data_IF_063220543240
#
_entry.id   IF_063220543240
#
_cell.length_a   1.000
_cell.length_b   1.000
_cell.length_c   1.000
_cell.angle_alpha   90.00
_cell.angle_beta   90.00
_cell.angle_gamma   90.00
#
_symmetry.space_group_name_H-M   'P 1'
#
loop_
_entity.id
_entity.type
_entity.pdbx_description
1 polymer ?
#
# COMPACT_ATOMS: atom_id res chain seq x y z
N UNK A 1 -43.38 23.33 15.11
CA UNK A 1 -42.37 23.95 14.86
C UNK A 1 -41.00 23.36 15.23
N UNK A 2 -39.83 23.37 14.40
CA UNK A 2 -38.88 22.40 14.53
C UNK A 2 -38.04 23.47 15.71
N UNK A 3 -37.14 22.93 16.93
CA UNK A 3 -36.76 23.55 17.87
C UNK A 3 -35.69 23.98 16.53
N UNK A 4 -35.24 25.72 16.62
CA UNK A 4 -34.30 26.20 16.15
C UNK A 4 -33.11 25.92 16.93
N UNK A 5 -32.09 25.74 15.86
CA UNK A 5 -30.43 25.51 16.64
C UNK A 5 -30.13 26.53 16.90
N UNK A 6 -29.84 27.15 18.42
CA UNK A 6 -29.03 28.18 18.05
C UNK A 6 -27.49 28.69 17.79
N UNK A 7 -27.26 29.36 17.19
CA UNK A 7 -25.89 29.85 16.72
C UNK A 7 -24.53 29.95 17.91
N UNK A 8 -23.76 29.33 17.78
CA UNK A 8 -22.83 29.44 18.94
C UNK A 8 -22.06 30.55 19.19
N UNK A 9 -22.04 31.53 20.20
CA UNK A 9 -20.68 32.69 20.34
C UNK A 9 -19.33 32.73 19.37
N UNK A 10 -18.92 31.56 19.37
CA UNK A 10 -17.91 31.88 18.65
C UNK A 10 -18.15 31.96 16.69
N UNK A 11 -19.34 30.83 16.38
CA UNK A 11 -19.88 31.51 15.67
C UNK A 11 -20.10 32.92 14.69
N UNK A 12 -20.78 33.26 15.52
CA UNK A 12 -20.77 34.50 15.87
C UNK A 12 -19.81 36.09 15.84
N UNK A 13 -18.90 35.28 16.73
CA UNK A 13 -17.76 35.91 16.61
C UNK A 13 -16.62 36.18 15.33
N UNK A 14 -16.74 35.13 14.46
CA UNK A 14 -16.08 34.35 13.50
C UNK A 14 -16.75 35.56 12.21
N UNK A 15 -18.30 35.22 12.44
CA UNK A 15 -19.20 36.37 11.82
C UNK A 15 -18.67 37.61 11.28
N UNK A 16 -19.03 38.11 12.59
CA UNK A 16 -18.74 39.86 12.68
C UNK A 16 -17.34 39.91 12.52
N UNK A 17 -16.43 39.16 12.80
CA UNK A 17 -14.74 39.58 12.62
C UNK A 17 -14.96 39.20 11.10
N UNK A 18 -15.33 38.32 10.53
CA UNK A 18 -15.28 38.81 9.07
C UNK A 18 -15.80 39.42 8.31
N UNK A 19 -17.31 40.05 8.45
CA UNK A 19 -17.80 41.17 8.29
C UNK A 19 -17.06 42.57 8.74
N UNK A 20 -15.87 42.65 9.80
CA UNK A 20 -16.06 43.38 9.68
C UNK A 20 -16.43 44.50 10.75
N UNK A 21 -17.25 44.13 12.05
CA UNK A 21 -17.98 44.40 12.27
C UNK A 21 -19.20 45.76 11.65
N UNK A 22 -19.37 45.42 10.88
CA UNK A 22 -20.31 46.01 9.90
C UNK A 22 -21.29 45.50 9.23
N UNK A 23 -22.63 45.93 9.44
CA UNK A 23 -23.78 45.54 8.56
C UNK A 23 -23.23 45.57 7.27
N UNK A 24 -23.27 44.29 6.79
CA UNK A 24 -23.45 43.64 5.39
C UNK A 24 -24.28 44.33 4.38
N UNK A 25 -25.17 44.68 4.37
CA UNK A 25 -26.72 45.81 3.96
C UNK A 25 -26.06 47.21 3.57
N UNK A 26 -26.11 47.53 4.76
CA UNK A 26 -26.05 49.26 4.95
C UNK A 26 -24.89 50.04 5.49
N UNK A 27 -23.44 48.99 5.74
CA UNK A 27 -22.21 49.44 6.02
C UNK A 27 -22.20 49.97 7.58
N UNK A 28 -23.16 50.71 8.48
CA UNK A 28 -23.23 50.89 9.91
C UNK A 28 -22.39 49.83 10.79
N UNK A 29 -21.84 50.47 11.78
CA UNK A 29 -21.49 49.72 12.58
C UNK A 29 -21.91 49.87 14.34
N UNK A 30 -21.53 49.21 15.27
CA UNK A 30 -22.41 49.13 16.28
C UNK A 30 -21.19 50.65 16.97
N UNK A 31 -21.55 51.34 17.95
CA UNK A 31 -22.71 51.31 18.43
C UNK A 31 -23.90 52.20 18.08
N UNK A 32 -24.03 52.28 16.89
CA UNK A 32 -25.03 53.17 15.97
C UNK A 32 -26.03 52.58 15.60
N UNK A 33 -25.76 51.42 15.91
CA UNK A 33 -27.03 50.12 15.25
C UNK A 33 -26.65 48.73 15.92
N UNK A 34 -27.51 48.15 16.17
CA UNK A 34 -27.06 46.46 17.21
C UNK A 34 -27.31 45.50 15.96
N UNK A 35 -26.29 45.06 15.64
CA UNK A 35 -25.32 44.24 14.79
C UNK A 35 -26.28 42.93 15.07
N UNK A 36 -26.79 41.92 14.27
CA UNK A 36 -26.92 40.73 14.53
C UNK A 36 -26.41 39.61 13.41
N UNK A 37 -26.44 38.47 13.43
CA UNK A 37 -26.45 37.61 12.28
C UNK A 37 -27.88 37.49 11.40
N UNK A 38 -28.06 37.37 10.01
CA UNK A 38 -28.76 37.19 9.57
C UNK A 38 -28.09 35.91 8.61
N UNK A 39 -29.42 34.91 8.20
CA UNK A 39 -29.34 33.98 7.35
C UNK A 39 -29.72 34.10 5.67
N UNK A 40 -28.03 34.35 4.94
CA UNK A 40 -28.43 34.51 3.73
C UNK A 40 -29.48 33.42 2.83
N UNK A 41 -29.74 32.31 3.03
CA UNK A 41 -31.14 31.85 2.64
C UNK A 41 -31.51 31.48 3.89
N UNK A 42 -32.76 31.65 4.10
CA UNK A 42 -33.91 31.36 5.08
C UNK A 42 -33.90 30.40 5.59
N UNK A 43 -33.97 30.05 6.88
CA UNK A 43 -33.81 28.92 7.62
C UNK A 43 -35.42 28.06 7.24
N UNK A 44 -36.36 29.12 6.65
CA UNK A 44 -37.51 28.15 6.25
C UNK A 44 -36.97 27.75 4.93
N UNK A 45 -36.01 27.84 3.98
CA UNK A 45 -35.75 27.26 2.67
C UNK A 45 -35.13 26.05 2.88
N UNK A 46 -34.61 25.93 4.06
CA UNK A 46 -32.99 25.21 4.20
C UNK A 46 -31.73 25.87 4.72
N UNK A 47 -31.52 27.04 4.91
CA UNK A 47 -30.73 27.22 4.44
C UNK A 47 -29.25 26.80 6.09
N UNK A 48 -28.55 26.87 6.21
CA UNK A 48 -27.43 25.85 7.05
C UNK A 48 -27.22 27.13 8.62
N UNK A 49 -26.66 26.30 9.73
CA UNK A 49 -26.05 27.68 10.09
C UNK A 49 -24.41 27.45 10.00
N UNK A 50 -24.10 27.34 8.36
CA UNK A 50 -22.49 27.39 8.47
C UNK A 50 -22.42 28.58 8.27
N UNK A 51 -20.99 28.92 8.57
CA UNK A 51 -20.36 30.36 8.68
C UNK A 51 -20.46 31.40 7.34
N UNK A 52 -20.65 30.20 5.87
CA UNK A 52 -21.00 30.96 4.62
C UNK A 52 -22.30 31.20 4.22
N UNK A 53 -23.62 30.49 5.28
CA UNK A 53 -24.34 30.92 5.05
C UNK A 53 -25.45 32.16 6.38
N UNK A 54 -23.73 32.63 6.92
CA UNK A 54 -24.68 33.77 7.95
C UNK A 54 -23.86 34.81 7.36
N UNK A 55 -24.19 36.25 7.74
CA UNK A 55 -24.29 37.52 7.59
C UNK A 55 -24.10 38.05 8.69
N UNK A 56 -23.53 39.24 8.88
CA UNK A 56 -23.66 40.81 9.79
C UNK A 56 -24.66 41.19 9.01
N UNK A 57 -26.07 42.05 9.93
CA UNK A 57 -26.94 42.58 9.94
C UNK A 57 -27.04 43.54 10.90
N UNK A 58 -27.64 44.68 10.78
CA UNK A 58 -28.19 45.38 11.80
C UNK A 58 -29.51 45.01 12.06
N UNK A 59 -30.24 44.91 13.55
CA UNK A 59 -31.29 44.80 13.55
C UNK A 59 -32.70 45.45 12.13
N UNK A 60 -32.50 47.21 12.16
CA UNK A 60 -33.53 47.34 10.89
C UNK A 60 -33.30 46.65 9.21
N UNK A 61 -32.54 46.44 9.11
CA UNK A 61 -31.83 45.55 7.91
C UNK A 61 -32.28 43.85 8.20
N UNK A 62 -32.04 43.39 9.08
CA UNK A 62 -32.53 42.20 9.36
C UNK A 62 -34.09 42.16 9.46
N UNK A 63 -34.72 43.23 9.50
CA UNK A 63 -36.04 43.33 9.67
C UNK A 63 -36.72 43.53 8.35
N UNK A 64 -35.83 44.75 8.07
CA UNK A 64 -36.39 45.38 6.59
C UNK A 64 -36.27 44.49 5.16
N UNK A 65 -35.99 43.31 5.53
CA UNK A 65 -35.31 42.29 4.26
C UNK A 65 -36.45 41.97 3.85
N UNK A 66 -37.97 42.20 4.64
CA UNK A 66 -39.13 42.25 3.67
C UNK A 66 -39.59 42.94 3.20
N UNK A 67 -39.10 44.26 3.19
CA UNK A 67 -39.75 45.45 3.08
C UNK A 67 -39.18 46.80 2.20
N UNK A 68 -37.38 46.52 2.45
CA UNK A 68 -36.99 47.34 1.00
C UNK A 68 -35.80 46.71 0.51
N UNK A 69 -35.71 47.37 -0.74
CA UNK A 69 -34.96 46.52 -1.67
C UNK A 69 -33.96 47.09 -1.49
N UNK A 70 -32.40 46.37 -1.14
CA UNK A 70 -30.84 47.00 -1.25
C UNK A 70 -30.45 47.09 -2.25
N UNK A 71 -30.16 48.70 -2.45
CA UNK A 71 -30.17 49.11 -4.00
C UNK A 71 -28.81 48.17 -4.68
N UNK A 72 -27.80 47.45 -3.93
CA UNK A 72 -26.63 46.73 -4.63
C UNK A 72 -26.44 45.52 -3.91
N UNK A 73 -27.27 44.73 -4.22
CA UNK A 73 -26.77 43.34 -4.34
C UNK A 73 -25.35 42.47 -4.81
N UNK A 74 -24.82 43.48 -5.48
CA UNK A 74 -23.48 42.56 -6.32
C UNK A 74 -22.52 42.76 -5.11
N UNK A 75 -22.25 43.48 -4.08
CA UNK A 75 -21.26 43.57 -3.12
C UNK A 75 -21.37 41.35 -2.63
N UNK A 76 -22.72 41.29 -1.85
CA UNK A 76 -22.94 40.50 -1.44
C UNK A 76 -22.66 39.41 -2.22
N UNK A 77 -23.51 38.80 -3.65
CA UNK A 77 -23.32 38.21 -5.09
C UNK A 77 -22.00 38.12 -5.31
N UNK A 78 -20.75 38.84 -5.30
CA UNK A 78 -19.19 38.64 -5.23
C UNK A 78 -18.68 38.13 -4.05
N UNK A 79 -19.04 38.44 -2.93
CA UNK A 79 -18.63 37.57 -1.92
C UNK A 79 -19.13 36.12 -1.44
N UNK A 80 -20.08 36.03 -2.18
CA UNK A 80 -20.81 34.68 -2.20
C UNK A 80 -20.90 33.48 -3.06
N UNK A 81 -20.10 33.99 -4.61
CA UNK A 81 -19.60 33.36 -5.52
C UNK A 81 -18.22 33.12 -4.86
N UNK A 82 -17.17 33.79 -4.60
CA UNK A 82 -16.24 33.64 -3.96
C UNK A 82 -15.97 32.38 -2.74
N UNK A 83 -16.90 32.72 -1.86
CA UNK A 83 -17.23 31.67 -0.54
C UNK A 83 -17.71 29.88 -1.68
N UNK A 84 -18.35 30.56 -2.37
CA UNK A 84 -18.91 29.14 -3.20
C UNK A 84 -17.58 28.55 -3.50
N UNK A 85 -17.26 29.06 -4.20
CA UNK A 85 -15.65 28.97 -5.14
C UNK A 85 -14.25 28.37 -4.12
N UNK A 86 -14.56 29.14 -3.00
CA UNK A 86 -13.54 28.07 -1.68
C UNK A 86 -14.17 27.15 -1.48
N UNK A 87 -15.23 27.29 -1.01
CA UNK A 87 -15.87 25.85 -0.67
C UNK A 87 -15.75 24.53 -1.36
N UNK A 88 -15.91 24.80 -2.84
CA UNK A 88 -15.82 23.69 -3.83
C UNK A 88 -14.32 23.25 -3.85
N UNK A 89 -13.74 24.32 -4.11
CA UNK A 89 -11.99 24.48 -3.58
C UNK A 89 -11.37 23.27 -2.56
N UNK A 90 -12.26 23.72 -1.45
CA UNK A 90 -12.03 22.58 -0.14
C UNK A 90 -12.76 21.69 -0.11
N UNK A 91 -14.17 21.43 -0.99
CA UNK A 91 -14.35 20.15 -1.12
C UNK A 91 -13.37 19.37 -2.03
N UNK A 92 -13.14 19.55 -3.17
CA UNK A 92 -12.24 18.78 -4.27
C UNK A 92 -10.40 18.65 -3.36
N UNK A 93 -10.10 19.44 -2.47
CA UNK A 93 -9.18 19.13 -1.43
C UNK A 93 -9.07 17.80 -0.86
N UNK A 94 -10.89 17.92 0.30
CA UNK A 94 -11.10 16.88 0.93
C UNK A 94 -10.85 15.59 0.38
N UNK A 95 -11.62 15.51 -0.94
CA UNK A 95 -11.95 14.35 -1.55
C UNK A 95 -10.29 13.74 -2.04
N UNK A 96 -9.02 15.07 -2.25
CA UNK A 96 -8.10 14.44 -2.67
C UNK A 96 -7.39 13.74 -2.06
N UNK A 97 -7.58 13.91 -0.41
CA UNK A 97 -6.88 13.74 0.88
C UNK A 97 -7.51 12.23 0.77
N UNK A 98 -9.14 11.97 0.53
CA UNK A 98 -9.65 10.97 1.39
C UNK A 98 -9.01 10.14 0.69
N UNK A 99 -8.86 10.12 -1.17
CA UNK A 99 -8.40 9.31 -2.01
C UNK A 99 -6.95 8.96 -2.14
N UNK A 100 -5.93 9.80 -1.45
CA UNK A 100 -4.42 9.65 -0.98
C UNK A 100 -4.64 8.60 -0.17
N UNK A 101 -5.52 8.64 1.10
CA UNK A 101 -5.48 8.03 2.38
C UNK A 101 -5.97 6.28 1.95
N UNK A 102 -6.87 5.98 0.45
CA UNK A 102 -6.90 4.88 0.68
C UNK A 102 -6.00 4.30 -0.43
N UNK A 103 -5.44 5.28 -1.33
CA UNK A 103 -4.28 4.47 -1.69
C UNK A 103 -3.19 3.93 -0.75
N UNK A 104 -2.94 4.54 0.17
CA UNK A 104 -2.03 4.59 1.39
C UNK A 104 -2.11 2.93 2.25
N UNK A 105 -3.41 3.27 2.04
CA UNK A 105 -3.98 1.48 2.69
C UNK A 105 -3.88 0.11 2.14
N UNK A 106 -3.63 0.68 0.67
CA UNK A 106 -3.79 -0.33 -0.23
C UNK A 106 -2.68 -1.28 -0.07
N UNK A 107 -1.59 -1.32 0.38
CA UNK A 107 -0.45 -2.40 0.92
C UNK A 107 -1.53 -2.89 2.05
N UNK A 108 -1.65 -2.28 2.97
CA UNK A 108 -2.15 -3.17 4.37
C UNK A 108 -3.34 -3.75 3.74
N UNK A 109 -4.19 -3.50 2.92
CA UNK A 109 -4.94 -4.67 2.14
C UNK A 109 -4.84 -5.54 1.40
N UNK A 110 -3.91 -5.06 0.55
CA UNK A 110 -2.89 -6.33 0.13
C UNK A 110 -2.68 -7.22 1.50
N UNK A 111 -1.70 -7.03 2.71
CA UNK A 111 -1.04 -7.71 3.75
C UNK A 111 -2.81 -8.56 3.93
N UNK A 112 -3.66 -7.74 4.58
CA UNK A 112 -4.77 -9.21 4.68
C UNK A 112 -5.33 -9.83 4.08
N UNK A 113 -5.31 -9.47 2.72
CA UNK A 113 -5.62 -10.63 1.59
C UNK A 113 -4.85 -11.41 1.60
N UNK A 114 -3.50 -11.30 1.48
CA UNK A 114 -2.65 -12.69 1.65
C UNK A 114 -2.61 -13.53 2.97
N UNK A 115 -3.18 -12.69 4.16
CA UNK A 115 -3.30 -13.42 5.61
C UNK A 115 -4.39 -14.07 5.37
N UNK A 116 -5.68 -13.36 5.03
CA UNK A 116 -6.87 -14.29 4.76
C UNK A 116 -7.07 -15.41 3.76
N UNK A 117 -6.23 -15.30 2.87
CA UNK A 117 -6.05 -16.31 1.94
C UNK A 117 -5.18 -17.68 2.46
N UNK A 118 -4.43 -17.46 3.64
CA UNK A 118 -3.36 -18.41 3.65
C UNK A 118 -4.43 -19.07 4.62
N UNK A 119 -5.00 -18.40 6.12
CA UNK A 119 -6.44 -18.86 7.02
C UNK A 119 -6.86 -19.29 5.84
N UNK A 120 -7.60 -19.43 4.67
CA UNK A 120 -8.75 -20.08 4.22
C UNK A 120 -8.21 -21.11 3.35
N UNK A 121 -6.83 -21.31 3.05
CA UNK A 121 -6.08 -22.67 2.72
C UNK A 121 -5.76 -23.51 3.81
N UNK A 122 -5.39 -22.90 4.99
CA UNK A 122 -5.20 -23.80 6.14
C UNK A 122 -5.77 -24.35 6.96
N UNK A 123 -7.06 -23.40 7.38
CA UNK A 123 -7.95 -23.29 8.77
C UNK A 123 -7.34 -22.78 9.81
N UNK A 124 -5.90 -22.06 9.62
CA UNK A 124 -4.91 -21.47 10.61
C UNK A 124 -4.85 -19.76 10.90
N UNK A 125 -5.41 -19.06 11.73
CA UNK A 125 -4.75 -17.39 11.56
C UNK A 125 -4.03 -17.13 12.37
N UNK A 126 -3.38 -16.07 11.44
CA UNK A 126 -2.05 -15.42 11.95
C UNK A 126 -2.34 -14.56 13.15
N UNK A 127 -1.16 -14.57 13.58
CA UNK A 127 -0.54 -13.61 14.26
C UNK A 127 -0.02 -12.42 14.36
N UNK A 128 -0.05 -11.45 15.28
CA UNK A 128 1.03 -10.04 15.10
C UNK A 128 1.93 -10.40 14.69
N UNK A 129 2.91 -11.79 15.22
CA UNK A 129 4.47 -11.55 14.29
C UNK A 129 4.30 -12.10 13.14
N UNK A 130 3.44 -12.54 12.41
CA UNK A 130 3.27 -13.88 11.45
C UNK A 130 2.90 -12.37 10.47
N UNK A 131 1.82 -11.48 10.70
CA UNK A 131 1.80 -10.14 10.18
C UNK A 131 2.48 -9.76 9.61
N UNK A 132 3.91 -8.95 10.67
CA UNK A 132 4.76 -8.61 10.39
C UNK A 132 5.65 -9.32 8.89
N UNK A 133 6.00 -10.61 9.29
CA UNK A 133 6.31 -11.17 8.30
C UNK A 133 5.50 -11.50 6.99
N UNK A 134 4.04 -11.60 6.73
CA UNK A 134 3.07 -11.30 5.85
C UNK A 134 3.61 -10.00 5.12
N UNK A 135 3.16 -8.72 5.43
CA UNK A 135 4.16 -7.29 5.64
C UNK A 135 5.45 -7.21 5.04
N UNK A 136 6.42 -7.94 5.43
CA UNK A 136 7.37 -8.24 4.46
C UNK A 136 7.66 -8.94 3.24
N UNK A 137 6.82 -9.99 3.27
CA UNK A 137 6.74 -10.59 1.99
C UNK A 137 5.95 -9.85 0.61
N UNK A 138 5.05 -8.76 1.34
CA UNK A 138 4.35 -7.95 0.09
C UNK A 138 5.40 -7.13 -0.21
N UNK A 139 6.28 -6.60 0.36
CA UNK A 139 7.32 -5.76 -0.05
C UNK A 139 8.08 -6.17 -1.07
N UNK A 140 8.43 -7.67 -1.38
CA UNK A 140 9.31 -8.65 -2.05
C UNK A 140 8.73 -9.44 -3.16
N UNK A 141 7.59 -10.05 -3.12
CA UNK A 141 7.16 -10.75 -4.43
C UNK A 141 5.76 -10.14 -4.65
N UNK A 142 5.37 -10.42 -5.36
CA UNK A 142 4.06 -10.35 -6.39
C UNK A 142 3.28 -11.25 -5.57
N UNK A 143 1.90 -10.06 -6.07
CA UNK A 143 0.52 -10.60 -5.14
C UNK A 143 0.51 -12.14 -5.60
N UNK A 144 0.25 -12.67 -6.95
CA UNK A 144 -0.20 -14.09 -7.46
C UNK A 144 0.96 -14.46 -7.10
N UNK A 145 2.30 -14.30 -7.30
CA UNK A 145 3.33 -15.66 -6.43
C UNK A 145 2.94 -16.04 -4.98
N UNK A 146 2.41 -14.95 -3.90
CA UNK A 146 2.43 -15.28 -2.85
C UNK A 146 1.29 -16.63 -2.42
N UNK A 147 -0.23 -16.03 -3.48
CA UNK A 147 -0.95 -16.93 -3.60
C UNK A 147 -0.64 -18.40 -3.86
N UNK A 148 -0.05 -18.62 -4.59
CA UNK A 148 0.20 -20.20 -5.36
C UNK A 148 1.65 -20.48 -4.25
N UNK A 149 2.25 -19.62 -3.72
CA UNK A 149 3.10 -20.37 -2.71
C UNK A 149 2.52 -20.71 -1.32
N UNK A 150 1.73 -20.33 -1.41
CA UNK A 150 0.65 -20.35 0.04
C UNK A 150 -0.13 -21.84 -0.26
N UNK A 151 -0.37 -22.24 -1.36
CA UNK A 151 -1.02 -23.23 -1.74
C UNK A 151 -0.22 -24.42 -1.74
N UNK A 152 1.03 -23.91 -2.52
CA UNK A 152 1.89 -25.00 -2.49
C UNK A 152 2.79 -25.41 -1.23
N UNK A 153 2.53 -24.58 -0.52
CA UNK A 153 3.38 -24.68 1.12
C UNK A 153 2.12 -25.37 1.75
N UNK A 154 0.57 -25.15 1.61
CA UNK A 154 -0.13 -25.48 2.70
C UNK A 154 -0.31 -27.56 2.18
N UNK A 155 -0.08 -27.59 0.82
CA UNK A 155 -0.11 -29.62 -0.07
C UNK A 155 0.99 -29.68 0.46
N UNK A 156 2.00 -29.05 0.89
CA UNK A 156 3.47 -29.87 1.01
C UNK A 156 3.90 -30.01 2.40
N UNK A 157 3.24 -29.28 3.06
CA UNK A 157 3.41 -29.73 4.64
C UNK A 157 2.82 -29.79 5.23
N UNK A 158 2.02 -30.86 6.13
CA UNK A 158 0.96 -30.92 7.42
C UNK A 158 1.26 -29.92 8.48
N UNK A 159 2.74 -29.58 8.67
CA UNK A 159 2.72 -28.13 9.80
C UNK A 159 2.66 -27.08 9.63
N UNK A 160 1.65 -26.71 10.02
CA UNK A 160 1.44 -25.16 9.78
C UNK A 160 2.26 -23.97 9.81
N UNK A 161 3.27 -23.90 10.85
CA UNK A 161 3.99 -23.14 11.11
C UNK A 161 5.08 -23.38 10.02
N UNK A 162 5.64 -24.85 9.93
CA UNK A 162 6.61 -24.91 8.45
C UNK A 162 6.04 -24.53 7.33
N UNK A 163 4.68 -24.95 7.33
CA UNK A 163 3.94 -24.26 6.16
C UNK A 163 4.38 -22.95 5.74
N UNK A 164 3.97 -22.06 7.17
CA UNK A 164 4.13 -20.47 6.92
C UNK A 164 5.36 -19.70 6.66
N UNK A 165 6.48 -20.63 7.44
CA UNK A 165 7.93 -20.30 7.40
C UNK A 165 8.20 -21.02 5.60
N UNK A 166 7.72 -21.73 5.36
CA UNK A 166 8.55 -22.17 4.04
C UNK A 166 7.72 -21.15 2.85
N UNK A 167 6.72 -20.47 2.51
CA UNK A 167 6.09 -19.51 1.70
C UNK A 167 7.26 -18.77 0.89
N UNK A 168 8.12 -17.60 2.14
CA UNK A 168 9.12 -16.96 1.35
C UNK A 168 10.24 -18.08 0.36
N UNK A 169 10.76 -18.55 0.72
CA UNK A 169 11.26 -19.85 -0.09
C UNK A 169 11.00 -20.33 -1.09
N UNK A 170 9.18 -20.60 -1.25
CA UNK A 170 8.60 -21.03 -2.47
C UNK A 170 8.28 -20.18 -3.39
N UNK A 171 7.83 -18.72 -2.75
CA UNK A 171 7.70 -17.49 -3.55
C UNK A 171 8.85 -17.40 -4.61
N UNK A 172 9.94 -17.55 -3.33
CA UNK A 172 11.20 -17.57 -4.79
C UNK A 172 11.51 -18.16 -5.94
N UNK A 173 11.17 -19.25 -5.61
CA UNK A 173 11.43 -20.42 -6.89
C UNK A 173 10.73 -20.15 -7.89
N UNK A 174 9.49 -19.24 -7.58
CA UNK A 174 8.24 -19.41 -8.61
C UNK A 174 8.79 -18.36 -9.27
N UNK A 175 9.17 -16.87 -8.61
CA UNK A 175 9.60 -16.03 -9.67
C UNK A 175 11.30 -16.28 -10.26
N UNK A 176 12.10 -17.09 -9.71
CA UNK A 176 13.53 -17.68 -10.11
C UNK A 176 13.25 -19.06 -10.84
N UNK A 177 12.47 -19.42 -11.22
CA UNK A 177 12.74 -20.80 -12.09
C UNK A 177 14.22 -21.02 -12.90
N UNK A 178 13.94 -22.64 -12.27
CA UNK A 178 15.88 -22.88 -12.53
C UNK A 178 16.17 -23.13 -13.53
N UNK A 179 16.67 -22.65 -14.74
CA UNK A 179 17.18 -23.00 -15.76
C UNK A 179 17.24 -24.80 -16.19
N UNK A 180 17.04 -25.51 -17.19
CA UNK A 180 16.73 -26.81 -17.05
C UNK A 180 18.44 -27.48 -16.90
N UNK A 181 19.21 -26.68 -17.08
CA UNK A 181 20.44 -26.90 -17.14
C UNK A 181 20.87 -26.83 -15.46
N UNK A 182 20.41 -25.67 -14.60
CA UNK A 182 20.42 -25.90 -13.48
C UNK A 182 20.05 -27.05 -12.58
N UNK A 183 18.88 -27.67 -13.04
CA UNK A 183 17.49 -28.92 -12.29
C UNK A 183 18.35 -29.93 -12.70
N UNK A 184 19.41 -29.81 -13.77
CA UNK A 184 20.57 -31.11 -14.21
C UNK A 184 21.52 -31.22 -12.80
N UNK A 185 22.36 -30.23 -13.34
CA UNK A 185 23.16 -29.89 -11.78
C UNK A 185 22.58 -30.35 -10.59
N UNK A 186 21.48 -29.84 -9.82
CA UNK A 186 21.26 -30.69 -8.55
C UNK A 186 20.84 -32.06 -8.82
N UNK A 187 20.21 -32.80 -9.70
CA UNK A 187 20.32 -33.57 -9.81
C UNK A 187 21.71 -35.02 -10.42
N UNK A 188 22.72 -33.92 -10.97
CA UNK A 188 24.01 -34.70 -10.39
C UNK A 188 24.47 -34.61 -9.31
N UNK A 189 24.14 -33.55 -8.57
CA UNK A 189 25.24 -33.57 -6.93
C UNK A 189 24.31 -34.34 -6.25
N UNK A 190 22.71 -34.58 -6.61
CA UNK A 190 22.12 -35.57 -5.90
C UNK A 190 22.53 -37.47 -5.92
N UNK A 191 23.04 -37.72 -6.94
CA UNK A 191 23.93 -38.73 -7.70
C UNK A 191 25.37 -39.00 -6.81
N UNK A 192 25.93 -37.76 -6.89
CA UNK A 192 27.57 -37.97 -6.29
C UNK A 192 27.26 -38.24 -4.87
N UNK A 193 26.46 -37.53 -4.13
CA UNK A 193 26.29 -37.73 -2.79
C UNK A 193 25.52 -38.74 -2.07
N UNK A 194 24.48 -39.48 -2.88
CA UNK A 194 24.46 -40.91 -2.77
C UNK A 194 25.38 -41.85 -2.65
N UNK A 195 26.13 -41.77 -3.74
CA UNK A 195 27.47 -42.48 -3.71
C UNK A 195 28.84 -42.05 -2.83
N UNK A 196 28.92 -40.85 -2.20
CA UNK A 196 29.71 -40.52 -1.28
C UNK A 196 28.97 -41.19 0.03
N UNK A 197 29.48 -41.97 0.51
CA UNK A 197 28.83 -42.57 1.75
C UNK A 197 29.16 -42.27 3.08
N UNK A 198 30.39 -41.20 3.07
CA UNK A 198 30.93 -40.73 4.28
C UNK A 198 30.69 -39.29 4.71
N UNK A 199 31.80 -38.24 3.40
CA UNK A 199 30.97 -36.80 3.68
C UNK A 199 31.30 -36.38 1.97
N UNK A 200 30.60 -35.44 1.86
CA UNK A 200 30.18 -34.73 0.99
C UNK A 200 29.35 -33.63 0.84
N UNK A 201 30.87 -32.04 0.48
CA UNK A 201 30.24 -31.11 0.37
C UNK A 201 28.94 -30.65 -0.31
N UNK A 202 27.84 -30.26 -0.29
CA UNK A 202 26.76 -30.09 -1.16
C UNK A 202 27.03 -28.74 -1.56
N UNK A 203 27.51 -27.93 -0.82
CA UNK A 203 27.66 -26.29 -1.05
C UNK A 203 28.73 -26.29 -2.09
N UNK A 204 30.03 -26.83 -2.14
CA UNK A 204 31.01 -26.53 -2.98
C UNK A 204 30.43 -27.75 -4.09
N UNK A 205 30.47 -28.70 -3.97
CA UNK A 205 29.85 -29.24 -5.11
C UNK A 205 29.12 -28.49 -6.23
N UNK A 206 27.73 -27.70 -6.14
CA UNK A 206 27.13 -26.94 -7.22
C UNK A 206 27.88 -25.97 -7.29
N UNK A 207 28.51 -25.11 -6.49
CA UNK A 207 29.61 -23.81 -7.32
C UNK A 207 30.37 -24.69 -8.54
N UNK A 208 31.27 -25.57 -8.31
CA UNK A 208 32.09 -26.50 -9.00
C UNK A 208 31.21 -27.20 -10.59
N UNK A 209 30.25 -27.40 -10.20
CA UNK A 209 29.36 -27.97 -10.80
C UNK A 209 29.21 -26.71 -12.18
N UNK A 210 28.91 -26.31 -11.38
CA UNK A 210 27.99 -24.29 -12.02
C UNK A 210 29.02 -23.74 -12.68
N UNK A 211 30.43 -23.65 -12.32
CA UNK A 211 32.10 -23.67 -13.10
C UNK A 211 32.21 -24.59 -13.88
N UNK A 212 32.24 -25.51 -14.16
CA UNK A 212 32.67 -26.90 -15.34
C UNK A 212 31.66 -26.55 -16.46
N UNK A 213 30.71 -26.47 -15.86
CA UNK A 213 29.27 -26.19 -17.02
C UNK A 213 29.15 -24.71 -17.58
N UNK A 214 29.71 -24.21 -17.02
CA UNK A 214 30.09 -22.57 -17.78
C UNK A 214 30.85 -22.50 -18.74
N UNK A 215 32.25 -23.13 -18.48
CA UNK A 215 33.48 -23.58 -19.09
C UNK A 215 33.41 -24.38 -20.25
N UNK A 216 32.05 -25.01 -20.36
CA UNK A 216 31.64 -25.52 -21.70
C UNK A 216 31.60 -27.52 -21.27
N UNK A 217 31.72 -27.39 -20.67
CA UNK A 217 31.35 -29.07 -19.86
C UNK A 217 30.18 -29.38 -19.83
N UNK A 218 29.80 -30.02 -20.90
CA UNK A 218 28.63 -31.25 -20.98
C UNK A 218 28.12 -31.61 -19.92
N UNK A 219 26.49 -31.49 -19.52
CA UNK A 219 25.72 -32.15 -18.35
C UNK A 219 25.78 -33.76 -18.85
N UNK A 220 26.13 -34.16 -20.08
CA UNK A 220 26.89 -36.06 -19.74
C UNK A 220 28.17 -36.21 -19.29
N UNK A 221 28.79 -35.38 -19.59
CA UNK A 221 30.24 -35.79 -18.90
C UNK A 221 30.02 -35.18 -17.43
N UNK A 222 29.50 -34.39 -17.21
CA UNK A 222 29.26 -33.93 -15.58
C UNK A 222 28.77 -35.15 -14.63
N UNK A 223 27.84 -35.81 -15.64
CA UNK A 223 26.28 -36.59 -15.16
C UNK A 223 27.73 -38.18 -14.65
N UNK A 224 28.40 -38.46 -15.58
CA UNK A 224 29.57 -39.47 -15.72
C UNK A 224 30.40 -39.21 -14.86
N UNK A 225 31.07 -38.19 -13.93
CA UNK A 225 31.96 -38.05 -13.12
C UNK A 225 31.11 -38.44 -12.06
N UNK A 226 30.02 -37.61 -11.73
CA UNK A 226 28.62 -37.92 -10.59
C UNK A 226 28.53 -39.79 -10.51
N UNK A 227 28.84 -40.67 -11.35
CA UNK A 227 27.99 -41.91 -11.66
C UNK A 227 29.26 -42.43 -11.26
N UNK A 228 30.28 -42.03 -11.77
CA UNK A 228 31.59 -42.71 -11.48
C UNK A 228 32.32 -42.93 -10.23
N UNK A 229 32.16 -41.70 -9.82
CA UNK A 229 33.07 -41.12 -8.30
C UNK A 229 32.31 -42.20 -7.20
N UNK A 230 34.00 -42.32 -6.40
CA UNK A 230 33.86 -43.07 -5.13
C UNK A 230 33.47 -42.28 -3.89
N UNK A 231 34.02 -41.04 -3.85
CA UNK A 231 33.89 -40.31 -2.29
C UNK A 231 34.35 -38.44 -2.75
N UNK A 232 34.12 -37.93 -1.97
CA UNK A 232 34.08 -36.47 -2.34
C UNK A 232 35.24 -35.78 -3.11
N UNK A 233 36.58 -36.86 -2.41
CA UNK A 233 38.00 -36.21 -2.98
C UNK A 233 38.06 -36.35 -4.25
N UNK A 234 37.37 -37.66 -4.35
CA UNK A 234 37.26 -38.11 -6.12
C UNK A 234 36.90 -37.06 -6.94
N UNK A 235 35.66 -37.03 -6.43
CA UNK A 235 34.34 -35.93 -7.48
C UNK A 235 34.63 -34.60 -7.87
N UNK A 236 35.39 -34.01 -6.16
CA UNK A 236 35.86 -32.85 -6.48
C UNK A 236 36.86 -32.23 -7.27
N UNK A 237 38.26 -33.82 -6.65
CA UNK A 237 39.26 -33.22 -7.74
C UNK A 237 39.31 -33.75 -10.09
N UNK A 238 38.17 -34.63 -9.99
CA UNK A 238 37.61 -34.91 -11.70
C UNK A 238 36.74 -33.66 -12.10
N UNK A 239 36.20 -32.95 -10.97
CA UNK A 239 35.63 -31.60 -11.69
C UNK A 239 36.64 -30.43 -11.73
N UNK A 240 37.32 -30.19 -10.93
CA UNK A 240 38.25 -29.91 -10.65
C UNK A 240 39.58 -29.57 -11.79
N UNK A 241 39.61 -31.03 -12.52
CA UNK A 241 40.70 -30.91 -13.86
C UNK A 241 39.91 -30.55 -14.51
N UNK A 242 38.64 -31.03 -14.97
CA UNK A 242 37.70 -30.40 -16.06
C UNK A 242 37.84 -29.12 -16.25
N UNK A 243 37.85 -27.91 -15.20
CA UNK A 243 38.00 -26.81 -15.01
C UNK A 243 39.27 -26.52 -15.37
N UNK A 244 40.17 -27.03 -14.81
CA UNK A 244 41.40 -26.61 -15.25
C UNK A 244 41.57 -26.77 -16.73
N UNK A 245 41.30 -27.89 -17.35
CA UNK A 245 41.78 -28.16 -18.47
C UNK A 245 40.92 -27.13 -19.54
N UNK A 246 39.71 -27.02 -19.13
CA UNK A 246 38.61 -25.70 -20.11
C UNK A 246 39.15 -24.35 -19.77
N UNK A 247 39.51 -24.09 -18.60
CA UNK A 247 40.59 -22.77 -18.27
C UNK A 247 41.19 -22.12 -19.21
N UNK A 248 42.07 -23.44 -19.37
CA UNK A 248 43.84 -23.10 -20.50
C UNK A 248 43.34 -23.58 -21.93
N UNK A 249 42.24 -23.59 -22.36
CA UNK A 249 41.66 -23.18 -23.89
C UNK A 249 41.29 -22.25 -24.03
N UNK A 250 40.98 -21.72 -23.39
CA UNK A 250 40.34 -19.92 -23.49
C UNK A 250 41.17 -19.02 -23.34
N UNK A 251 42.60 -19.43 -22.84
CA UNK A 251 43.75 -18.14 -22.62
C UNK A 251 44.49 -18.13 -23.48
#
# INVERSE_FOLDING_TARGET
MGERKSISKKIRFEVFKRDSFQCQYCGESAPKVTLELDHIEPVSKGGSNDITNLVTSCFDCNRGKSDRQLNDDSVISKQHEQLAELNERKQQLEMMMEWRKELMNLQDDTVRSIADHFESVTGASINDTGMNDVKKWVKKYEFPTLLEAIERAASQYDDLEKAFTMVPRIAYYIEHPLKDWEQDLFYIRGIARNKCSNYFDNAKAIILLKEAYKLGVSIDELKDVAYNTRNWTDFRNEIEDYIEVMSDRDG
#
